data_IF_732245866071
#
_entry.id   IF_732245866071
#
_cell.length_a   1.000
_cell.length_b   1.000
_cell.length_c   1.000
_cell.angle_alpha   90.00
_cell.angle_beta   90.00
_cell.angle_gamma   90.00
#
_symmetry.space_group_name_H-M   'P 1'
#
loop_
_entity.id
_entity.type
_entity.pdbx_description
1 polymer ?
#
# COMPACT_ATOMS: atom_id res chain seq x y z
N UNK A 1 11.12 -18.05 27.00
CA UNK A 1 11.97 -16.17 27.10
C UNK A 1 10.81 -15.39 26.56
N UNK A 2 9.69 -14.67 27.32
CA UNK A 2 8.73 -14.42 27.26
C UNK A 2 8.45 -13.23 27.13
N UNK A 3 7.74 -12.96 25.61
CA UNK A 3 7.91 -11.30 24.88
C UNK A 3 7.48 -10.42 26.73
N UNK A 4 7.97 -9.30 26.03
CA UNK A 4 7.94 -8.32 27.31
C UNK A 4 6.42 -8.17 27.06
N UNK A 5 5.25 -7.83 27.80
CA UNK A 5 4.09 -6.91 27.73
C UNK A 5 3.92 -6.00 26.76
N UNK A 6 4.48 -5.02 27.04
CA UNK A 6 5.31 -3.68 26.40
C UNK A 6 4.99 -4.01 24.97
N UNK A 7 5.63 -5.11 24.55
CA UNK A 7 6.18 -5.21 23.02
C UNK A 7 4.76 -5.70 22.30
N UNK A 8 4.11 -6.51 22.78
CA UNK A 8 3.07 -6.99 22.37
C UNK A 8 1.94 -5.84 22.15
N UNK A 9 1.77 -4.90 23.25
CA UNK A 9 0.91 -3.29 22.99
C UNK A 9 1.19 -2.69 22.38
N UNK A 10 2.61 -2.86 21.70
CA UNK A 10 3.11 -1.76 20.98
C UNK A 10 2.90 -2.44 19.10
N UNK A 11 3.07 -3.62 19.34
CA UNK A 11 2.58 -4.04 18.22
C UNK A 11 1.18 -3.92 17.73
N UNK A 12 -0.06 -4.22 18.49
CA UNK A 12 -1.12 -4.60 18.88
C UNK A 12 -1.71 -2.37 18.45
N UNK A 13 -1.07 -1.59 18.93
CA UNK A 13 -1.29 -0.24 19.00
C UNK A 13 -1.09 0.32 17.30
N UNK A 14 0.16 -0.49 17.47
CA UNK A 14 0.74 -0.41 15.51
C UNK A 14 -0.09 -0.98 14.44
N UNK A 15 -1.01 -2.08 14.98
CA UNK A 15 -1.94 -2.42 14.30
C UNK A 15 -3.69 -2.01 14.13
N UNK A 16 -3.43 -1.36 15.39
CA UNK A 16 -4.93 -0.53 15.37
C UNK A 16 -4.86 1.08 15.11
N UNK A 17 -4.25 1.51 14.91
CA UNK A 17 -3.72 2.54 14.97
C UNK A 17 -3.97 3.10 12.88
N UNK A 18 -3.45 2.16 11.87
CA UNK A 18 -3.62 2.64 10.84
C UNK A 18 -5.30 2.05 10.55
N UNK A 19 -5.30 0.80 11.10
CA UNK A 19 -6.94 0.46 10.96
C UNK A 19 -8.02 1.58 11.08
N UNK A 20 -7.82 2.00 12.16
CA UNK A 20 -8.64 3.53 12.56
C UNK A 20 -8.60 4.28 11.90
N UNK A 21 -7.81 4.57 11.31
CA UNK A 21 -7.13 5.82 10.56
C UNK A 21 -8.10 5.54 9.01
N UNK A 22 -7.78 3.96 8.75
CA UNK A 22 -8.00 3.93 7.42
C UNK A 22 -9.73 3.74 7.54
N UNK A 23 -10.60 3.26 8.21
CA UNK A 23 -11.82 2.93 9.16
C UNK A 23 -12.75 4.47 9.16
N UNK A 24 -11.59 5.44 9.85
CA UNK A 24 -11.85 6.87 9.93
C UNK A 24 -12.02 7.64 8.63
N UNK A 25 -11.21 7.23 7.49
CA UNK A 25 -11.32 7.78 6.30
C UNK A 25 -12.49 7.42 5.47
N UNK A 26 -12.64 5.63 5.43
CA UNK A 26 -13.35 5.25 4.85
C UNK A 26 -14.54 6.19 4.72
N UNK A 27 -15.62 6.16 6.51
CA UNK A 27 -16.47 6.60 6.62
C UNK A 27 -16.86 7.64 5.96
N UNK A 28 -16.69 9.15 6.12
CA UNK A 28 -16.63 10.29 5.45
C UNK A 28 -16.85 10.10 4.13
N UNK A 29 -15.71 9.48 3.29
CA UNK A 29 -16.29 9.74 1.72
C UNK A 29 -17.40 8.56 1.32
N UNK A 30 -17.58 7.54 2.04
CA UNK A 30 -18.90 6.96 2.23
C UNK A 30 -20.48 7.47 1.90
N UNK A 31 -20.10 8.91 2.89
CA UNK A 31 -21.42 9.47 3.47
C UNK A 31 -21.87 10.57 2.25
N UNK A 32 -20.47 11.09 1.91
CA UNK A 32 -20.51 12.38 1.19
C UNK A 32 -21.05 12.36 -0.61
N UNK A 33 -20.60 10.89 -0.87
CA UNK A 33 -22.01 11.24 -1.65
C UNK A 33 -23.30 10.99 -1.88
N UNK A 34 -24.05 11.63 -2.41
CA UNK A 34 -25.80 12.14 -2.05
C UNK A 34 -25.33 12.06 -4.03
N UNK A 35 -25.68 10.72 -4.54
CA UNK A 35 -25.80 10.97 -6.23
C UNK A 35 -27.31 11.54 -6.43
N UNK A 36 -26.79 12.36 -7.61
CA UNK A 36 -27.84 12.87 -8.23
C UNK A 36 -28.49 11.67 -8.94
N UNK A 37 -29.46 11.23 -9.31
CA UNK A 37 -30.53 10.05 -10.06
C UNK A 37 -29.73 9.54 -11.71
N UNK A 38 -28.74 10.37 -12.11
CA UNK A 38 -28.16 9.81 -13.37
C UNK A 38 -27.04 9.29 -13.40
N UNK A 39 -26.53 9.47 -12.49
CA UNK A 39 -25.14 8.77 -12.14
C UNK A 39 -24.69 7.52 -11.45
N UNK A 40 -26.08 7.13 -11.37
CA UNK A 40 -25.59 5.71 -10.36
C UNK A 40 -25.38 4.52 -10.79
N UNK A 41 -24.99 4.14 -11.78
CA UNK A 41 -24.28 3.03 -12.19
C UNK A 41 -22.68 3.39 -12.44
N UNK A 42 -22.32 4.44 -12.94
CA UNK A 42 -20.91 4.85 -13.15
C UNK A 42 -20.14 5.01 -11.81
N UNK A 43 -21.10 5.73 -10.78
CA UNK A 43 -20.82 6.14 -9.53
C UNK A 43 -20.70 4.52 -8.39
N UNK A 44 -21.87 4.08 -8.41
CA UNK A 44 -21.35 2.66 -8.06
C UNK A 44 -20.29 1.51 -8.55
N UNK A 45 -20.06 1.84 -9.75
CA UNK A 45 -18.70 1.07 -10.13
C UNK A 45 -17.34 1.67 -9.58
N UNK A 46 -17.49 2.84 -9.41
CA UNK A 46 -16.00 3.67 -8.91
C UNK A 46 -16.01 3.81 -7.63
N UNK A 47 -17.57 3.37 -6.70
CA UNK A 47 -17.05 3.48 -5.32
C UNK A 47 -16.56 1.93 -5.26
N UNK A 48 -17.14 0.66 -5.50
CA UNK A 48 -16.97 -0.55 -5.85
C UNK A 48 -15.12 -0.79 -5.51
N UNK A 49 -14.46 -0.49 -6.82
CA UNK A 49 -13.31 -0.31 -7.15
C UNK A 49 -12.53 0.56 -6.24
N UNK A 50 -12.78 1.90 -5.32
CA UNK A 50 -12.04 2.60 -4.28
C UNK A 50 -12.19 1.59 -3.15
N UNK A 51 -13.33 0.99 -2.71
CA UNK A 51 -13.55 0.39 -1.64
C UNK A 51 -12.53 -1.21 -1.86
N UNK A 52 -12.46 -1.95 -3.16
CA UNK A 52 -11.70 -3.01 -3.16
C UNK A 52 -10.11 -2.71 -3.00
N UNK A 53 -9.78 -1.39 -3.38
CA UNK A 53 -8.06 -1.03 -3.55
C UNK A 53 -8.03 -0.99 -2.16
N UNK A 54 -8.40 -0.17 -1.62
CA UNK A 54 -8.12 -0.07 0.16
C UNK A 54 -8.24 -1.28 1.09
N UNK A 55 -9.51 -2.26 0.96
CA UNK A 55 -9.51 -3.39 1.36
C UNK A 55 -8.03 -3.99 1.20
N UNK A 56 -7.52 -4.25 -0.06
CA UNK A 56 -6.72 -4.90 -0.64
C UNK A 56 -5.40 -4.30 -0.08
N UNK A 57 -4.99 -3.11 0.06
CA UNK A 57 -4.02 -2.02 0.80
C UNK A 57 -4.24 -2.73 1.88
N UNK A 58 -5.32 -3.21 2.49
CA UNK A 58 -5.58 -2.99 4.31
C UNK A 58 -4.51 -4.18 4.79
N UNK A 59 -5.48 -5.52 4.30
CA UNK A 59 -5.00 -6.67 3.81
C UNK A 59 -3.47 -7.47 3.98
N UNK A 60 -2.87 -6.66 2.98
CA UNK A 60 -1.74 -6.32 2.52
C UNK A 60 -0.45 -5.72 3.74
N UNK A 61 -0.97 -4.38 4.30
CA UNK A 61 -0.51 -4.08 5.26
C UNK A 61 -0.56 -4.83 6.43
N UNK A 62 -1.82 -5.43 7.12
CA UNK A 62 -1.90 -6.29 8.19
C UNK A 62 -1.18 -7.67 7.61
N UNK A 63 -0.76 -8.57 6.79
CA UNK A 63 0.22 -9.35 6.08
C UNK A 63 1.36 -9.00 6.42
N UNK A 64 2.02 -7.77 6.35
CA UNK A 64 3.69 -7.79 6.21
C UNK A 64 3.80 -7.20 7.32
N UNK A 65 2.96 -6.37 8.23
CA UNK A 65 2.94 -6.02 9.58
C UNK A 65 3.01 -7.21 10.41
N UNK A 66 2.61 -8.03 10.40
CA UNK A 66 2.72 -9.30 11.24
C UNK A 66 4.01 -9.57 10.68
N UNK A 67 4.46 -10.50 9.33
CA UNK A 67 5.74 -11.09 9.04
C UNK A 67 6.79 -10.25 9.43
N UNK A 68 7.08 -8.93 9.24
CA UNK A 68 7.95 -8.24 9.51
C UNK A 68 7.59 -8.26 10.87
N UNK A 69 7.06 -8.19 11.77
CA UNK A 69 6.84 -8.07 13.22
C UNK A 69 7.60 -9.37 13.86
N UNK A 70 7.07 -10.90 12.98
CA UNK A 70 7.42 -11.76 13.31
C UNK A 70 9.12 -11.99 13.44
N UNK A 71 9.67 -11.25 12.16
CA UNK A 71 11.14 -11.44 12.07
C UNK A 71 11.55 -10.57 13.33
N UNK A 72 10.93 -9.19 13.27
CA UNK A 72 11.58 -8.60 14.50
C UNK A 72 11.91 -9.26 15.87
N UNK A 73 10.96 -9.53 16.19
CA UNK A 73 10.38 -10.28 17.45
C UNK A 73 11.40 -11.90 17.65
N UNK A 74 12.15 -12.52 16.88
CA UNK A 74 12.80 -13.26 16.25
C UNK A 74 12.30 -14.76 16.54
N UNK A 75 10.69 -14.98 15.55
CA UNK A 75 9.68 -16.09 16.05
C UNK A 75 10.88 -17.09 15.55
N UNK A 76 10.65 -18.16 16.13
CA UNK A 76 11.77 -19.27 15.94
C UNK A 76 11.85 -19.64 14.65
N UNK A 77 10.75 -19.62 13.62
CA UNK A 77 10.70 -20.28 12.29
C UNK A 77 10.90 -19.34 11.42
N UNK A 78 10.95 -17.86 11.62
CA UNK A 78 12.03 -17.00 10.65
C UNK A 78 13.26 -16.88 11.07
N UNK A 79 13.95 -17.15 12.58
CA UNK A 79 15.07 -17.45 12.54
C UNK A 79 15.38 -18.40 12.14
N UNK A 80 15.10 -19.44 12.15
CA UNK A 80 15.20 -21.46 11.15
C UNK A 80 15.41 -20.43 9.41
N UNK A 81 14.40 -19.67 9.01
CA UNK A 81 14.17 -19.82 7.78
C UNK A 81 15.30 -18.68 7.23
N UNK A 82 15.74 -17.58 8.35
CA UNK A 82 17.20 -16.84 7.48
C UNK A 82 18.32 -17.44 8.14
N UNK A 83 18.25 -18.46 8.93
CA UNK A 83 19.46 -19.91 8.90
C UNK A 83 19.79 -20.33 7.25
N UNK A 84 18.65 -20.93 6.58
CA UNK A 84 18.71 -21.75 5.96
C UNK A 84 19.17 -20.69 4.19
N UNK A 85 18.59 -19.63 4.24
CA UNK A 85 18.55 -18.73 3.56
C UNK A 85 20.24 -18.14 3.87
N UNK A 86 20.82 -18.70 4.84
CA UNK A 86 22.55 -18.65 5.07
C UNK A 86 23.24 -16.95 4.81
N UNK A 87 21.91 -15.76 4.48
CA UNK A 87 22.73 -14.38 4.24
C UNK A 87 23.04 -14.24 5.87
N UNK A 88 22.63 -14.58 6.99
CA UNK A 88 23.02 -14.11 8.28
C UNK A 88 21.58 -13.46 9.08
N UNK A 89 21.39 -13.72 10.32
CA UNK A 89 20.29 -12.79 10.65
C UNK A 89 20.29 -11.55 11.25
N UNK A 90 21.20 -10.89 11.09
CA UNK A 90 21.05 -9.23 10.37
C UNK A 90 20.18 -8.94 9.20
N UNK A 91 20.34 -9.79 7.98
CA UNK A 91 19.08 -9.26 7.36
C UNK A 91 17.74 -9.85 7.59
N UNK A 92 17.50 -10.44 8.10
CA UNK A 92 15.90 -10.31 8.64
C UNK A 92 15.33 -9.64 9.30
N UNK A 93 16.75 -8.61 10.34
CA UNK A 93 16.26 -7.43 11.20
C UNK A 93 15.32 -6.32 10.18
N UNK A 94 16.88 -6.00 8.76
CA UNK A 94 16.53 -5.20 7.99
C UNK A 94 15.54 -5.52 7.08
N UNK A 95 15.07 -6.65 6.66
CA UNK A 95 14.03 -6.99 5.81
C UNK A 95 12.74 -7.20 6.97
N UNK A 96 12.40 -7.34 7.99
CA UNK A 96 11.83 -7.49 8.93
C UNK A 96 11.17 -4.90 8.80
N UNK A 97 12.38 -4.48 9.57
CA UNK A 97 12.43 -3.20 9.32
C UNK A 97 10.96 -2.51 8.42
N UNK A 98 11.92 -2.97 6.72
CA UNK A 98 11.63 -2.77 5.79
C UNK A 98 10.02 -3.09 5.61
N UNK A 99 9.66 -3.62 5.88
CA UNK A 99 8.19 -4.77 5.94
C UNK A 99 7.39 -3.83 6.81
N UNK A 100 7.45 -3.24 7.87
CA UNK A 100 7.06 -2.73 8.88
C UNK A 100 6.88 -1.82 8.60
N UNK A 101 8.19 -1.12 8.10
CA UNK A 101 7.94 0.62 7.73
C UNK A 101 6.90 0.41 6.25
N UNK A 102 7.30 -0.11 5.74
CA UNK A 102 5.88 -0.47 4.05
C UNK A 102 5.38 -0.44 4.63
N UNK A 103 4.47 -1.70 5.42
CA UNK A 103 3.11 -1.58 5.77
C UNK A 103 2.84 -0.26 6.58
N UNK A 104 2.52 0.58 7.16
CA UNK A 104 3.01 1.63 7.90
C UNK A 104 2.28 2.91 6.92
N UNK A 105 3.56 2.70 5.79
CA UNK A 105 3.48 3.90 5.05
C UNK A 105 2.37 3.21 3.55
N UNK A 106 1.83 2.28 3.84
CA UNK A 106 0.66 1.68 2.58
C UNK A 106 -0.63 2.08 3.09
N UNK A 107 -0.88 2.54 4.45
CA UNK A 107 -1.92 3.16 5.17
C UNK A 107 -2.15 4.02 4.72
N UNK A 108 -0.64 5.23 4.52
CA UNK A 108 -1.28 6.68 3.87
C UNK A 108 -1.44 6.63 2.73
N UNK A 109 -2.37 7.46 2.27
CA UNK A 109 -2.52 7.16 0.62
C UNK A 109 -1.74 8.00 -0.26
N UNK A 110 -1.03 9.40 0.32
CA UNK A 110 0.40 9.72 -0.67
C UNK A 110 1.24 8.73 -0.79
N UNK A 111 1.55 7.67 0.20
CA UNK A 111 2.50 6.74 0.04
C UNK A 111 2.63 5.83 0.00
N UNK A 112 1.11 5.14 -0.67
CA UNK A 112 0.64 3.69 -0.59
C UNK A 112 1.40 3.52 -1.75
N UNK A 113 1.74 3.92 -2.69
CA UNK A 113 2.03 3.59 -4.52
C UNK A 113 3.45 3.40 -4.08
N UNK A 114 4.28 4.27 -3.59
CA UNK A 114 5.61 4.00 -3.24
C UNK A 114 5.80 2.62 -2.77
N UNK A 115 4.97 2.77 -0.86
CA UNK A 115 5.42 1.63 -0.74
C UNK A 115 4.71 0.34 -1.05
N UNK A 116 3.97 0.07 -2.02
CA UNK A 116 3.59 -0.80 -2.74
C UNK A 116 4.57 -1.34 -3.73
N UNK A 117 5.11 -0.48 -4.46
CA UNK A 117 6.58 -0.72 -5.34
C UNK A 117 7.63 -1.36 -4.15
N UNK A 118 7.54 -0.74 -3.30
CA UNK A 118 8.95 -0.97 -2.52
C UNK A 118 9.06 -2.60 -1.37
N UNK A 119 7.89 -2.85 -1.26
CA UNK A 119 7.80 -4.39 -0.69
C UNK A 119 7.30 -5.40 -2.12
N UNK A 120 6.60 -4.53 -3.15
CA UNK A 120 6.91 -5.47 -4.29
C UNK A 120 7.69 -6.27 -4.76
N UNK A 121 8.90 -4.96 -4.71
CA UNK A 121 10.54 -5.11 -4.98
C UNK A 121 11.12 -6.55 -4.02
N UNK A 122 10.76 -6.26 -2.74
CA UNK A 122 10.67 -7.17 -1.54
C UNK A 122 10.35 -8.50 -1.70
N UNK A 123 9.34 -8.48 -2.48
CA UNK A 123 8.31 -9.87 -3.10
C UNK A 123 9.17 -10.53 -3.69
N UNK A 124 9.60 -9.46 -4.71
CA UNK A 124 10.19 -10.55 -6.31
C UNK A 124 11.49 -11.00 -5.64
N UNK A 125 12.55 -10.62 -4.38
CA UNK A 125 13.82 -10.79 -4.09
C UNK A 125 13.37 -12.09 -3.06
N UNK A 126 11.83 -12.57 -2.33
CA UNK A 126 11.86 -13.21 -1.56
C UNK A 126 11.01 -14.54 -2.38
N UNK A 127 10.83 -14.15 -3.55
CA UNK A 127 10.20 -14.76 -4.87
C UNK A 127 11.53 -16.22 -5.36
N UNK A 128 12.38 -14.82 -5.75
CA UNK A 128 13.68 -15.80 -5.85
C UNK A 128 14.01 -16.65 -4.67
N UNK A 129 14.60 -15.92 -3.71
CA UNK A 129 14.77 -16.90 -2.92
C UNK A 129 14.16 -18.47 -2.39
N UNK A 130 12.85 -18.34 -2.41
CA UNK A 130 12.08 -19.17 -2.12
C UNK A 130 12.17 -20.59 -3.48
N UNK A 131 12.44 -19.46 -4.52
CA UNK A 131 13.07 -20.70 -6.05
C UNK A 131 14.57 -21.39 -6.27
N UNK A 132 15.51 -20.33 -5.96
CA UNK A 132 16.59 -21.02 -6.25
C UNK A 132 17.23 -21.44 -5.16
N UNK A 133 16.78 -20.27 -3.55
CA UNK A 133 17.44 -20.98 -2.32
C UNK A 133 17.02 -22.30 -1.64
N UNK A 134 16.08 -22.04 -1.86
CA UNK A 134 15.36 -23.18 -0.31
C UNK A 134 14.18 -23.94 -1.48
N UNK A 135 14.26 -23.80 -2.92
CA UNK A 135 13.53 -24.97 -3.93
C UNK A 135 12.27 -25.52 -3.10
N UNK A 136 11.28 -24.18 -2.78
CA UNK A 136 10.02 -24.11 -2.19
C UNK A 136 9.02 -23.19 -3.44
N UNK A 137 7.82 -23.71 -3.52
CA UNK A 137 6.96 -22.73 -4.23
C UNK A 137 6.75 -21.58 -3.54
N UNK A 138 6.74 -20.59 -4.21
CA UNK A 138 6.72 -18.63 -3.71
C UNK A 138 5.29 -18.51 -3.87
N UNK A 139 4.16 -18.96 -3.68
CA UNK A 139 2.58 -18.98 -3.67
C UNK A 139 2.64 -17.61 -2.94
N UNK A 140 2.86 -17.99 -1.34
CA UNK A 140 2.97 -16.87 -0.56
C UNK A 140 3.35 -15.31 -1.20
N UNK A 141 4.56 -15.38 -1.75
CA UNK A 141 5.36 -14.69 -1.84
C UNK A 141 4.93 -14.01 -3.32
N UNK A 142 4.36 -15.08 -5.06
CA UNK A 142 3.77 -14.39 -5.84
C UNK A 142 2.36 -13.83 -5.69
N UNK A 143 1.24 -14.26 -4.98
CA UNK A 143 0.25 -13.58 -3.81
C UNK A 143 0.06 -12.14 -3.45
N UNK A 144 1.14 -12.06 -2.62
CA UNK A 144 1.31 -10.57 -2.36
C UNK A 144 2.11 -9.68 -3.58
N UNK A 145 2.99 -10.29 -4.47
CA UNK A 145 3.70 -9.71 -5.07
C UNK A 145 2.59 -9.34 -6.29
N UNK A 146 0.86 -9.94 -6.36
CA UNK A 146 0.19 -9.61 -7.24
C UNK A 146 -0.47 -8.81 -6.98
N UNK A 147 -0.55 -8.39 -5.33
CA UNK A 147 -1.45 -7.49 -4.40
C UNK A 147 -0.55 -5.94 -4.82
N UNK A 148 0.41 -5.99 -4.62
CA UNK A 148 0.85 -4.68 -5.18
C UNK A 148 1.25 -4.10 -6.37
N UNK A 149 1.43 -5.10 -7.24
CA UNK A 149 1.12 -4.77 -8.25
C UNK A 149 -0.06 -4.01 -8.69
N UNK A 150 -1.29 -4.93 -8.53
CA UNK A 150 -2.97 -4.21 -8.31
C UNK A 150 -2.68 -2.57 -7.94
N UNK A 151 -2.15 -2.43 -6.68
CA UNK A 151 -2.00 -1.25 -6.09
C UNK A 151 -1.46 -0.31 -6.34
N UNK A 152 0.22 -0.69 -6.75
CA UNK A 152 0.79 0.18 -7.54
C UNK A 152 0.20 0.86 -8.74
N UNK A 153 -0.60 0.02 -9.65
CA UNK A 153 -1.06 0.41 -10.90
C UNK A 153 -2.49 1.39 -10.70
N UNK A 154 -3.11 0.93 -9.46
CA UNK A 154 -4.78 1.32 -8.96
C UNK A 154 -4.30 2.98 -9.44
N UNK A 155 -2.96 2.96 -7.90
CA UNK A 155 -2.60 4.48 -7.63
C UNK A 155 -1.92 5.46 -8.56
N UNK A 156 -0.91 4.71 -9.62
CA UNK A 156 -0.41 5.54 -10.23
C UNK A 156 -1.17 5.62 -11.66
N UNK A 157 -2.17 5.53 -11.81
CA UNK A 157 -3.54 5.52 -12.95
C UNK A 157 -4.43 6.73 -12.34
N UNK A 158 -4.10 7.02 -10.71
CA UNK A 158 -5.28 8.21 -10.38
C UNK A 158 -4.42 9.21 -10.77
N UNK A 159 -3.03 9.54 -9.56
CA UNK A 159 -1.84 10.36 -10.00
C UNK A 159 -2.32 10.97 -11.62
N UNK A 160 -1.98 10.15 -12.45
CA UNK A 160 -2.22 10.60 -14.05
C UNK A 160 -3.36 11.18 -14.58
N UNK A 161 -4.29 10.70 -14.28
CA UNK A 161 -6.02 11.33 -14.12
C UNK A 161 -6.03 12.94 -13.85
N UNK A 162 -5.56 12.83 -12.28
CA UNK A 162 -5.33 14.39 -11.94
C UNK A 162 -4.38 15.21 -12.28
N UNK A 163 -3.43 14.84 -12.85
CA UNK A 163 -2.52 15.79 -13.61
C UNK A 163 -3.32 16.07 -14.53
N UNK A 164 -3.53 14.94 -15.58
CA UNK A 164 -4.44 15.59 -16.96
C UNK A 164 -5.50 16.74 -16.75
N UNK A 165 -6.47 16.17 -15.96
CA UNK A 165 -7.23 17.13 -15.14
C UNK A 165 -6.81 18.42 -14.95
N UNK A 166 -5.59 18.46 -14.17
CA UNK A 166 -5.35 19.87 -13.99
C UNK A 166 -4.58 20.63 -15.07
N UNK A 167 -3.84 20.18 -15.67
CA UNK A 167 -3.79 21.02 -17.08
C UNK A 167 -4.80 20.94 -18.11
N UNK A 168 -5.76 20.69 -18.20
CA UNK A 168 -6.82 21.39 -19.21
C UNK A 168 -7.29 22.32 -18.45
N UNK A 169 -7.17 22.55 -16.86
CA UNK A 169 -8.41 23.33 -16.73
C UNK A 169 -7.59 24.68 -16.67
N UNK A 170 -5.94 24.43 -16.44
CA UNK A 170 -4.96 25.54 -16.49
C UNK A 170 -4.57 26.08 -18.23
N UNK A 171 -5.12 25.19 -18.99
CA UNK A 171 -5.30 25.54 -20.65
C UNK A 171 -6.93 26.29 -20.88
N UNK A 172 -7.74 25.96 -20.16
CA UNK A 172 -8.93 26.78 -20.56
C UNK A 172 -8.91 27.69 -19.92
N UNK A 173 -8.14 28.15 -18.48
CA UNK A 173 -7.88 29.50 -17.66
C UNK A 173 -7.40 30.78 -18.41
N UNK A 174 -6.39 30.32 -19.43
CA UNK A 174 -5.54 31.02 -19.89
C UNK A 174 -6.17 32.40 -20.55
N UNK A 175 -6.19 33.32 -20.36
CA UNK A 175 -6.98 34.04 -21.23
C UNK A 175 -6.89 34.37 -22.22
N UNK A 176 -7.61 34.18 -23.42
CA UNK A 176 -6.82 34.12 -24.72
C UNK A 176 -6.75 35.44 -25.22
N UNK A 177 -4.94 35.81 -24.97
CA UNK A 177 -5.26 37.15 -25.44
C UNK A 177 -5.49 37.65 -26.71
N UNK A 178 -6.48 38.49 -26.62
CA UNK A 178 -7.47 38.91 -28.08
C UNK A 178 -6.65 39.69 -29.02
N UNK A 179 -6.25 39.49 -30.23
CA UNK A 179 -5.38 39.80 -31.46
C UNK A 179 -5.77 41.39 -31.42
N UNK A 180 -6.48 42.02 -30.74
CA UNK A 180 -6.64 43.32 -31.02
C UNK A 180 -6.68 44.56 -29.57
N UNK A 181 -5.86 45.10 -29.82
CA UNK A 181 -5.26 46.29 -29.43
C UNK A 181 -6.21 47.67 -29.90
N UNK A 182 -7.34 47.43 -29.42
CA UNK A 182 -8.23 48.89 -29.05
C UNK A 182 -8.49 49.01 -27.53
N UNK A 183 -7.54 49.77 -27.15
CA UNK A 183 -7.93 50.85 -26.10
C UNK A 183 -8.97 51.45 -26.18
N UNK A 184 -10.07 52.00 -25.64
CA UNK A 184 -11.19 53.10 -25.75
C UNK A 184 -10.78 54.27 -25.21
#
# INVERSE_FOLDING_TARGET
MFAHPGLIHAILLALLLPILFAVRRAIPRALRSSPSSDDTITARGRRRRVIVLELVELVLAAVFFLVGGAKLVGNPDMVALFRDIGVGQWFRYVTGVLEVSGATFMVVPLMSGASAIILGAIMIAATLIELLVLHRPPVAAVACLSGHMYVAWARLNRTRARERSGSMVRESGSPALRPNGTMP
#
